data_IF_307537391544
#
_entry.id   IF_307537391544
#
_cell.length_a   1.000
_cell.length_b   1.000
_cell.length_c   1.000
_cell.angle_alpha   90.00
_cell.angle_beta   90.00
_cell.angle_gamma   90.00
#
_symmetry.space_group_name_H-M   'P 1'
#
loop_
_entity.id
_entity.type
_entity.pdbx_description
1 polymer ?
#
# COMPACT_ATOMS: atom_id res chain seq x y z
N UNK A 1 -7.36 -16.16 9.22
CA UNK A 1 -8.76 -15.60 10.21
C UNK A 1 -8.68 -14.40 9.60
N UNK A 2 -10.10 -14.30 9.31
CA UNK A 2 -11.04 -13.05 8.65
C UNK A 2 -10.93 -11.84 8.79
N UNK A 3 -10.88 -11.77 10.34
CA UNK A 3 -10.62 -10.89 10.67
C UNK A 3 -8.92 -9.59 10.58
N UNK A 4 -8.34 -10.41 10.41
CA UNK A 4 -7.06 -9.66 10.42
C UNK A 4 -7.19 -8.81 9.17
N UNK A 5 -8.08 -9.59 7.93
CA UNK A 5 -7.88 -9.16 6.79
C UNK A 5 -8.59 -7.80 6.54
N UNK A 6 -9.63 -7.51 7.54
CA UNK A 6 -10.42 -6.31 7.61
C UNK A 6 -9.97 -5.38 8.11
N UNK A 7 -9.05 -5.51 9.16
CA UNK A 7 -8.39 -4.41 10.02
C UNK A 7 -7.11 -4.28 8.93
N UNK A 8 -6.31 -5.06 8.38
CA UNK A 8 -5.20 -4.80 7.68
C UNK A 8 -5.90 -4.02 6.08
N UNK A 9 -6.80 -4.24 6.01
CA UNK A 9 -7.84 -3.17 4.80
C UNK A 9 -8.13 -2.30 5.40
N UNK A 10 -8.31 -1.81 6.56
CA UNK A 10 -8.83 -0.33 7.47
C UNK A 10 -7.79 0.64 7.19
N UNK A 11 -6.38 -0.48 7.30
CA UNK A 11 -5.12 0.52 8.15
C UNK A 11 -4.62 0.80 6.23
N UNK A 12 -5.07 -0.24 5.38
CA UNK A 12 -4.51 0.17 3.76
C UNK A 12 -5.52 1.38 3.20
N UNK A 13 -6.97 1.11 3.77
CA UNK A 13 -7.23 2.53 3.44
C UNK A 13 -6.75 3.94 3.82
N UNK A 14 -6.47 3.62 5.15
CA UNK A 14 -6.12 4.92 5.90
C UNK A 14 -4.43 5.27 5.07
N UNK A 15 -3.41 4.45 5.16
CA UNK A 15 -2.46 5.21 4.62
C UNK A 15 -2.07 5.39 3.14
N UNK A 16 -3.39 4.99 2.24
CA UNK A 16 -3.98 4.98 0.64
C UNK A 16 -4.04 6.74 1.03
N UNK A 17 -5.26 7.11 1.40
CA UNK A 17 -5.44 7.88 1.79
C UNK A 17 -4.40 9.24 2.49
N UNK A 18 -3.60 8.97 2.96
CA UNK A 18 -3.01 9.97 3.96
C UNK A 18 -3.95 10.43 5.37
N UNK A 19 -5.50 9.90 5.58
CA UNK A 19 -5.84 10.36 6.33
C UNK A 19 -5.78 8.86 7.84
N UNK A 20 -6.11 9.02 8.56
CA UNK A 20 -6.09 8.12 9.76
C UNK A 20 -8.01 7.65 9.89
N UNK A 21 -7.96 6.65 9.75
CA UNK A 21 -9.28 6.01 9.73
C UNK A 21 -9.08 5.15 11.09
N UNK A 22 -9.42 5.37 12.06
CA UNK A 22 -10.01 5.01 13.21
C UNK A 22 -11.14 3.48 13.17
N UNK A 23 -10.99 2.62 13.25
CA UNK A 23 -11.75 1.39 13.67
C UNK A 23 -10.95 0.72 14.69
N UNK A 24 -12.45 0.63 15.52
CA UNK A 24 -12.32 -0.32 16.63
C UNK A 24 -11.86 -1.86 16.87
N UNK A 25 -10.75 -2.00 17.19
CA UNK A 25 -10.23 -3.83 16.67
C UNK A 25 -11.42 -4.60 17.63
N UNK A 26 -11.71 -4.43 18.56
CA UNK A 26 -12.51 -5.35 19.82
C UNK A 26 -14.08 -5.11 18.88
N UNK A 27 -14.67 -3.98 18.53
CA UNK A 27 -15.70 -4.18 17.64
C UNK A 27 -15.74 -5.16 16.65
N UNK A 28 -14.78 -4.77 15.78
CA UNK A 28 -14.25 -5.56 14.83
C UNK A 28 -14.35 -7.28 15.02
N UNK A 29 -13.92 -7.55 16.17
CA UNK A 29 -14.05 -9.00 16.85
C UNK A 29 -15.32 -9.65 16.78
N UNK A 30 -16.02 -8.94 17.61
CA UNK A 30 -17.71 -9.37 17.47
C UNK A 30 -18.51 -9.53 16.79
N UNK A 31 -17.86 -8.48 15.51
CA UNK A 31 -19.01 -8.47 14.56
C UNK A 31 -18.55 -9.63 13.38
N UNK A 32 -19.54 -9.78 12.24
CA UNK A 32 -20.00 -11.21 11.16
C UNK A 32 -19.14 -10.33 9.97
N UNK A 33 -18.12 -10.90 8.83
CA UNK A 33 -17.27 -10.30 8.26
C UNK A 33 -18.07 -9.46 7.15
N UNK A 34 -19.36 -9.23 7.06
CA UNK A 34 -20.03 -8.85 6.16
C UNK A 34 -20.70 -7.17 7.14
N UNK A 35 -20.53 -7.16 8.13
CA UNK A 35 -20.59 -6.26 9.28
C UNK A 35 -19.64 -5.42 9.49
N UNK A 36 -18.68 -5.71 9.50
CA UNK A 36 -17.11 -5.51 9.51
C UNK A 36 -16.80 -4.37 8.78
N UNK A 37 -17.11 -5.01 7.35
CA UNK A 37 -17.25 -4.23 6.39
C UNK A 37 -18.15 -3.03 6.05
N UNK A 38 -19.40 -3.25 6.47
CA UNK A 38 -20.23 -1.82 6.71
C UNK A 38 -19.39 -1.07 7.47
N UNK A 39 -19.16 -1.60 8.68
CA UNK A 39 -18.54 -0.57 9.81
C UNK A 39 -17.53 0.45 9.34
N UNK A 40 -16.43 -0.57 8.60
CA UNK A 40 -15.56 0.23 7.79
C UNK A 40 -15.69 1.51 6.79
N UNK A 41 -16.74 1.11 5.93
CA UNK A 41 -17.44 1.64 5.07
C UNK A 41 -17.86 3.30 5.97
N UNK A 42 -18.83 2.98 6.63
CA UNK A 42 -19.00 4.11 7.53
C UNK A 42 -18.07 4.75 8.10
N UNK A 43 -16.79 4.44 8.45
CA UNK A 43 -15.78 5.06 9.47
C UNK A 43 -15.37 5.64 8.19
N UNK A 44 -14.67 5.64 7.06
CA UNK A 44 -13.99 5.45 5.90
C UNK A 44 -15.03 6.86 4.95
N UNK A 45 -16.00 7.18 5.34
CA UNK A 45 -17.29 8.20 5.14
C UNK A 45 -17.29 9.37 6.21
N UNK A 46 -17.12 8.57 7.27
CA UNK A 46 -17.49 10.05 8.10
C UNK A 46 -15.80 10.60 8.39
N UNK A 47 -14.56 9.85 7.93
CA UNK A 47 -13.40 10.31 8.02
C UNK A 47 -12.95 11.12 6.63
N UNK A 48 -13.63 11.04 5.85
CA UNK A 48 -13.37 11.78 4.61
C UNK A 48 -12.35 11.18 3.52
N UNK A 49 -12.32 10.01 3.86
CA UNK A 49 -11.65 8.80 3.09
C UNK A 49 -11.86 8.38 1.95
N UNK A 50 -13.35 7.75 2.00
CA UNK A 50 -14.43 7.72 0.45
C UNK A 50 -15.62 8.65 0.32
N UNK A 51 -15.99 9.17 -0.60
CA UNK A 51 -16.94 9.85 -1.46
C UNK A 51 -18.41 9.45 -0.45
N UNK A 52 -19.38 10.12 -0.13
CA UNK A 52 -20.69 9.64 0.02
C UNK A 52 -21.72 8.51 -0.58
N UNK A 53 -21.30 8.97 -1.62
CA UNK A 53 -21.93 8.01 -2.80
C UNK A 53 -21.26 6.66 -2.94
N UNK A 54 -20.05 6.31 -2.38
CA UNK A 54 -19.35 4.86 -2.35
C UNK A 54 -20.40 4.16 -1.61
N UNK A 55 -21.30 3.01 -2.78
CA UNK A 55 -22.05 1.77 -1.39
C UNK A 55 -20.97 0.64 -1.26
N UNK A 56 -22.14 -0.17 -0.50
CA UNK A 56 -21.30 -1.14 -0.55
C UNK A 56 -20.85 -1.98 -1.61
N UNK A 57 -21.39 -1.94 -2.86
CA UNK A 57 -20.93 -2.90 -3.86
C UNK A 57 -19.33 -2.57 -4.23
N UNK A 58 -19.37 -1.24 -4.01
CA UNK A 58 -17.91 -0.64 -4.21
C UNK A 58 -16.90 -1.32 -3.23
N UNK A 59 -17.42 -1.11 -1.67
CA UNK A 59 -16.42 -1.26 -0.49
C UNK A 59 -16.24 -3.01 -1.03
N UNK A 60 -17.15 -3.59 -0.91
CA UNK A 60 -16.98 -5.52 -1.46
C UNK A 60 -16.11 -5.89 -2.56
N UNK A 61 -16.05 -4.23 -3.83
CA UNK A 61 -15.07 -5.26 -4.96
C UNK A 61 -13.87 -4.42 -4.03
N UNK A 62 -13.65 -3.08 -3.68
CA UNK A 62 -12.07 -2.92 -3.41
C UNK A 62 -11.76 -3.52 -2.12
N UNK A 63 -12.17 -4.11 -1.54
CA UNK A 63 -12.20 -5.37 -0.49
C UNK A 63 -11.56 -7.10 -1.04
N UNK A 64 -12.48 -7.35 -1.99
CA UNK A 64 -12.18 -8.21 -2.55
C UNK A 64 -10.85 -8.12 -3.90
N UNK A 65 -10.93 -7.06 -4.58
CA UNK A 65 -9.16 -6.70 -4.90
C UNK A 65 -8.22 -6.45 -3.83
N UNK A 66 -8.30 -6.09 -2.81
CA UNK A 66 -7.52 -6.16 -1.60
C UNK A 66 -6.70 -7.57 -1.00
N UNK A 67 -7.32 -8.41 -1.13
CA UNK A 67 -7.96 -9.91 -0.65
C UNK A 67 -6.73 -10.67 -1.81
N UNK A 68 -7.14 -10.35 -3.03
CA UNK A 68 -6.63 -11.09 -4.16
C UNK A 68 -5.61 -10.59 -4.62
N UNK A 69 -5.11 -9.82 -4.36
CA UNK A 69 -3.23 -8.68 -4.48
C UNK A 69 -3.11 -9.63 -3.59
N UNK A 70 -3.26 -9.42 -2.30
CA UNK A 70 -2.51 -10.34 -1.15
C UNK A 70 -2.12 -11.36 -1.88
N UNK A 71 -3.48 -12.54 -1.79
CA UNK A 71 -3.01 -13.80 -2.61
C UNK A 71 -1.93 -13.93 -3.68
N UNK A 72 -2.28 -13.11 -4.53
CA UNK A 72 -1.32 -12.86 -6.13
C UNK A 72 -0.46 -12.53 -5.25
N UNK A 73 0.29 -11.75 -4.39
CA UNK A 73 1.13 -11.59 -3.81
C UNK A 73 2.10 -12.63 -3.01
N UNK A 74 1.20 -13.16 -1.86
CA UNK A 74 1.89 -14.11 -1.49
C UNK A 74 2.23 -15.44 -2.15
N UNK A 75 1.84 -15.96 -3.27
CA UNK A 75 2.04 -17.04 -4.21
C UNK A 75 2.93 -16.53 -5.02
N UNK A 76 3.54 -15.48 -5.26
CA UNK A 76 4.35 -14.75 -6.90
C UNK A 76 5.55 -15.61 -6.38
N UNK A 77 6.00 -16.35 -6.89
CA UNK A 77 7.56 -16.98 -7.80
C UNK A 77 8.16 -15.69 -8.23
N UNK A 78 9.13 -14.87 -7.86
CA UNK A 78 10.09 -14.46 -8.92
C UNK A 78 10.85 -15.11 -9.29
N UNK A 79 11.57 -14.34 -10.53
CA UNK A 79 12.30 -15.38 -11.52
C UNK A 79 13.30 -13.97 -11.78
N UNK A 80 14.81 -14.66 -11.66
CA UNK A 80 15.71 -13.47 -12.25
C UNK A 80 15.39 -13.01 -13.13
N UNK A 81 16.01 -11.28 -13.33
CA UNK A 81 15.72 -10.48 -14.45
C UNK A 81 16.94 -9.77 -14.55
N UNK A 82 17.43 -10.40 -15.62
CA UNK A 82 18.73 -9.58 -17.00
C UNK A 82 19.11 -8.55 -17.17
N UNK A 83 17.65 -7.62 -16.72
CA UNK A 83 17.71 -5.87 -17.35
C UNK A 83 18.27 -4.89 -16.21
N UNK A 84 17.94 -3.77 -16.64
CA UNK A 84 18.60 -3.13 -15.63
C UNK A 84 17.32 -2.26 -15.08
N UNK A 85 17.45 -2.26 -13.64
CA UNK A 85 16.43 -1.54 -12.83
C UNK A 85 16.62 -0.30 -12.28
N UNK A 86 15.95 0.54 -12.42
CA UNK A 86 16.17 2.00 -11.48
C UNK A 86 14.87 1.66 -10.53
N UNK A 87 15.25 1.42 -8.87
CA UNK A 87 14.67 1.60 -8.12
C UNK A 87 14.63 2.93 -7.22
N UNK A 88 12.90 3.72 -6.87
CA UNK A 88 12.82 4.35 -6.57
C UNK A 88 12.33 4.21 -5.25
N UNK A 89 13.76 4.53 -3.85
CA UNK A 89 13.00 3.68 -2.55
C UNK A 89 12.84 4.69 -1.70
N UNK A 90 11.96 4.94 -0.88
CA UNK A 90 11.36 5.94 0.13
C UNK A 90 12.68 6.22 1.19
N UNK A 91 12.75 7.17 1.90
CA UNK A 91 13.72 7.49 2.75
C UNK A 91 13.32 6.97 3.80
N UNK A 92 12.07 6.76 4.21
CA UNK A 92 11.65 6.66 5.91
C UNK A 92 11.06 5.10 5.38
N UNK A 93 12.05 4.28 6.17
CA UNK A 93 11.54 2.76 5.91
C UNK A 93 10.18 2.43 6.29
N UNK A 94 9.44 1.48 5.93
CA UNK A 94 7.80 1.10 6.00
C UNK A 94 8.44 0.06 7.06
N UNK A 95 9.48 -0.64 7.63
CA UNK A 95 9.94 -1.51 8.53
C UNK A 95 11.68 -1.04 8.68
N UNK A 96 11.77 -1.05 9.70
CA UNK A 96 13.12 -0.36 10.68
C UNK A 96 14.11 -1.98 10.42
N UNK A 97 13.46 -2.88 9.74
CA UNK A 97 14.73 -3.98 9.48
C UNK A 97 14.88 -4.12 8.17
N UNK A 98 14.80 -3.03 7.22
CA UNK A 98 15.53 -3.00 5.97
C UNK A 98 16.28 -2.24 5.54
N UNK A 99 17.55 -2.94 5.99
CA UNK A 99 18.65 -2.13 6.14
C UNK A 99 19.56 -2.33 4.29
N UNK A 100 18.46 -3.32 3.53
CA UNK A 100 18.73 -3.09 2.12
C UNK A 100 18.74 -1.96 1.34
N UNK A 101 19.54 -1.41 1.16
CA UNK A 101 18.43 -0.12 0.24
C UNK A 101 17.99 -0.94 -1.00
N UNK A 102 18.28 -2.07 -1.52
CA UNK A 102 17.64 -2.67 -2.68
C UNK A 102 16.31 -2.73 -2.92
N UNK A 103 15.60 -3.23 -1.43
CA UNK A 103 14.60 -4.20 -0.91
C UNK A 103 14.64 -5.53 -1.29
N UNK A 104 15.29 -6.23 -1.25
CA UNK A 104 15.65 -7.33 -2.22
C UNK A 104 15.42 -7.48 -3.38
N UNK A 105 15.71 -6.65 -4.33
CA UNK A 105 15.98 -6.66 -5.93
C UNK A 105 17.49 -7.09 -6.35
N UNK A 106 18.18 -6.93 -5.24
CA UNK A 106 19.80 -7.54 -5.26
C UNK A 106 19.81 -9.44 -5.58
N UNK A 107 18.67 -10.25 -5.23
CA UNK A 107 18.96 -11.41 -5.19
C UNK A 107 18.13 -12.06 -6.26
N UNK A 108 17.11 -10.87 -6.96
CA UNK A 108 16.46 -11.30 -8.59
C UNK A 108 17.59 -10.64 -9.09
N UNK A 109 17.85 -9.72 -9.41
CA UNK A 109 18.32 -8.82 -10.37
C UNK A 109 19.81 -8.84 -10.88
N UNK A 110 20.24 -9.53 -11.87
CA UNK A 110 21.39 -9.96 -12.27
C UNK A 110 22.27 -9.00 -13.45
N UNK A 111 21.10 -7.83 -13.79
CA UNK A 111 21.58 -6.35 -14.44
C UNK A 111 22.05 -5.62 -13.34
N UNK A 112 22.25 -4.20 -13.98
CA UNK A 112 22.58 -2.77 -12.93
C UNK A 112 21.34 -2.46 -11.82
N UNK A 113 21.88 -2.24 -11.05
CA UNK A 113 20.58 -1.11 -9.68
C UNK A 113 20.86 -0.35 -9.87
N UNK A 114 20.37 0.80 -10.14
CA UNK A 114 20.53 2.10 -9.67
C UNK A 114 19.09 2.61 -8.36
N UNK A 115 19.79 2.73 -7.66
CA UNK A 115 18.46 2.99 -6.08
C UNK A 115 18.56 4.87 -6.11
N UNK A 116 17.64 5.19 -6.36
CA UNK A 116 17.19 6.52 -6.40
C UNK A 116 16.13 6.54 -4.80
N UNK A 117 17.46 7.44 -3.65
CA UNK A 117 16.06 7.83 -2.35
C UNK A 117 14.76 9.08 -2.60
N UNK A 118 13.88 8.62 -2.61
CA UNK A 118 13.23 9.90 -2.21
C UNK A 118 12.72 10.22 -0.93
N UNK A 119 12.63 11.81 -0.72
CA UNK A 119 12.16 11.57 0.65
C UNK A 119 10.46 11.82 0.78
N UNK A 120 10.08 10.86 1.65
CA UNK A 120 8.79 10.63 2.52
C UNK A 120 8.40 9.33 2.72
N UNK A 121 7.57 8.54 3.23
CA UNK A 121 7.54 7.10 3.26
C UNK A 121 6.97 6.24 1.75
N UNK A 122 6.56 5.13 1.75
CA UNK A 122 6.17 4.06 1.06
C UNK A 122 5.06 4.52 0.39
N UNK A 123 4.11 5.98 1.22
CA UNK A 123 3.05 5.83 0.93
C UNK A 123 2.83 7.71 0.16
N UNK A 124 3.33 8.76 1.34
CA UNK A 124 4.17 9.54 1.01
C UNK A 124 4.77 9.80 -0.55
N UNK A 125 5.51 8.98 -1.00
CA UNK A 125 6.28 9.25 -1.98
C UNK A 125 5.36 9.25 -3.39
N UNK A 126 3.85 8.69 -3.39
CA UNK A 126 3.57 8.87 -4.78
C UNK A 126 2.22 10.15 -4.59
N UNK A 127 2.29 10.82 -3.24
CA UNK A 127 0.98 11.67 -3.28
C UNK A 127 1.99 13.28 -2.77
N UNK A 128 0.89 14.04 -3.47
CA UNK A 128 1.46 15.50 -3.11
C UNK A 128 2.12 15.46 -1.13
N UNK A 129 2.50 16.89 -0.70
CA UNK A 129 3.26 16.98 -1.51
C UNK A 129 5.15 16.47 -2.43
N UNK A 130 5.00 15.36 -1.65
CA UNK A 130 6.38 14.69 -1.70
C UNK A 130 6.65 13.87 -3.26
N UNK A 131 5.49 13.87 -3.78
CA UNK A 131 5.40 12.98 -5.32
C UNK A 131 6.14 14.21 -6.14
N UNK A 132 6.19 15.24 -5.84
CA UNK A 132 7.20 16.41 -7.04
C UNK A 132 9.06 16.04 -6.30
N UNK A 133 9.46 15.07 -5.52
CA UNK A 133 10.36 14.64 -5.59
C UNK A 133 10.84 13.53 -6.67
N UNK A 134 10.06 12.59 -6.59
CA UNK A 134 10.02 11.11 -7.31
C UNK A 134 9.58 12.00 -9.04
N UNK A 135 8.53 12.98 -9.45
CA UNK A 135 8.53 13.21 -10.83
C UNK A 135 9.72 13.60 -11.48
N UNK A 136 11.06 14.72 -10.69
CA UNK A 136 11.98 14.88 -10.83
C UNK A 136 13.31 14.03 -11.10
N UNK A 137 12.87 13.26 -10.26
CA UNK A 137 13.79 12.05 -10.25
C UNK A 137 13.66 11.29 -11.43
N UNK A 138 12.32 10.63 -11.60
CA UNK A 138 12.46 9.70 -12.78
C UNK A 138 11.98 10.84 -14.07
N UNK A 139 12.06 11.80 -14.30
CA UNK A 139 12.41 12.89 -15.49
C UNK A 139 13.59 12.60 -15.97
N UNK A 140 14.49 12.46 -15.13
CA UNK A 140 16.11 12.78 -15.20
C UNK A 140 16.13 11.33 -15.68
N UNK A 141 15.64 10.01 -15.03
CA UNK A 141 15.92 9.27 -15.78
C UNK A 141 15.33 8.39 -16.89
N UNK A 142 14.86 9.55 -17.37
CA UNK A 142 13.59 9.08 -18.68
C UNK A 142 13.96 9.45 -19.83
N UNK A 143 15.13 10.63 -19.61
CA UNK A 143 15.82 11.48 -20.63
C UNK A 143 16.70 10.45 -21.24
#
# INVERSE_FOLDING_TARGET
NEIYYAISFAEELSATSGKKLSVSTERLQQMKPVEQLEYILEQAKSHHILAEEVGMQQMQSLYWVYQATGWATYNYEARPYNGAIKLFNASQPLMELTKDATLGWKDLVTGPIEVHQIPGDHYSIIREPDVQYLSKKLAVCLT
#
